data_IF_342098688372
#
_entry.id   IF_342098688372
#
_cell.length_a   1.000
_cell.length_b   1.000
_cell.length_c   1.000
_cell.angle_alpha   90.00
_cell.angle_beta   90.00
_cell.angle_gamma   90.00
#
_symmetry.space_group_name_H-M   'P 1'
#
loop_
_entity.id
_entity.type
_entity.pdbx_description
1 polymer ?
#
# COMPACT_ATOMS: atom_id res chain seq x y z
N UNK A 1 23.89 5.02 -29.43
CA UNK A 1 23.20 5.88 -28.13
C UNK A 1 22.50 7.45 -28.47
N UNK A 2 21.16 7.43 -28.21
CA UNK A 2 20.35 8.27 -28.39
C UNK A 2 19.92 8.74 -27.01
N UNK A 3 20.34 9.93 -26.58
CA UNK A 3 19.86 10.43 -25.60
C UNK A 3 17.84 10.28 -25.79
N UNK A 4 18.18 9.53 -25.13
CA UNK A 4 16.50 9.50 -24.88
C UNK A 4 15.75 10.86 -23.55
N UNK A 5 15.58 11.30 -24.62
CA UNK A 5 14.70 12.96 -24.06
C UNK A 5 13.58 12.10 -23.12
N UNK A 6 13.52 12.43 -21.66
CA UNK A 6 12.69 12.03 -20.58
C UNK A 6 11.46 12.31 -20.72
N UNK A 7 10.26 11.12 -21.04
CA UNK A 7 8.77 11.39 -21.34
C UNK A 7 9.04 12.36 -19.88
N UNK A 8 8.73 13.76 -20.21
CA UNK A 8 8.53 15.10 -18.93
C UNK A 8 6.78 15.12 -18.34
N UNK A 9 5.77 14.65 -19.53
CA UNK A 9 4.56 15.00 -19.73
C UNK A 9 3.97 13.77 -20.18
N UNK A 10 2.70 13.97 -19.79
CA UNK A 10 1.76 12.99 -19.77
C UNK A 10 1.50 12.69 -21.43
N UNK A 11 1.33 11.85 -22.63
CA UNK A 11 0.74 12.07 -23.89
C UNK A 11 -0.94 12.16 -23.84
N UNK A 12 -1.87 13.42 -23.95
CA UNK A 12 -3.01 13.41 -23.89
C UNK A 12 -3.36 12.61 -24.56
N UNK A 13 -3.40 12.95 -25.83
CA UNK A 13 -3.75 11.95 -26.92
C UNK A 13 -3.86 10.38 -26.40
N UNK A 14 -3.41 10.16 -25.46
CA UNK A 14 -3.68 8.52 -24.97
C UNK A 14 -5.33 8.39 -24.18
N UNK A 15 -5.53 9.60 -23.98
CA UNK A 15 -6.16 9.52 -22.86
C UNK A 15 -7.92 9.62 -23.94
N UNK A 16 -7.90 9.59 -25.32
CA UNK A 16 -9.38 9.78 -25.90
C UNK A 16 -9.28 8.59 -26.34
N UNK A 17 -8.02 7.01 -25.96
CA UNK A 17 -8.28 5.26 -26.44
C UNK A 17 -9.35 5.26 -25.37
N UNK A 18 -10.57 5.32 -25.42
CA UNK A 18 -11.70 4.63 -24.37
C UNK A 18 -11.78 3.31 -24.13
N UNK A 19 -11.32 2.35 -24.87
CA UNK A 19 -11.13 1.13 -24.59
C UNK A 19 -9.32 0.30 -24.05
N UNK A 20 -8.93 1.66 -23.72
CA UNK A 20 -7.13 0.93 -23.47
C UNK A 20 -7.68 0.66 -21.90
N UNK A 21 -7.21 -0.89 -21.30
CA UNK A 21 -7.34 -1.55 -20.19
C UNK A 21 -6.17 -1.00 -19.11
N UNK A 22 -5.07 -1.01 -19.86
CA UNK A 22 -3.81 -1.03 -19.09
C UNK A 22 -2.52 0.15 -20.09
N UNK A 23 -2.12 1.06 -19.00
CA UNK A 23 -1.10 2.58 -19.20
C UNK A 23 0.21 1.68 -18.22
N UNK A 24 1.04 1.84 -18.39
CA UNK A 24 2.94 2.12 -17.97
C UNK A 24 3.65 2.92 -18.84
N UNK A 25 3.62 3.86 -17.50
CA UNK A 25 4.68 5.09 -17.61
C UNK A 25 5.70 5.28 -17.11
N UNK A 26 6.03 3.48 -16.49
CA UNK A 26 6.96 3.71 -15.58
C UNK A 26 8.66 4.28 -16.26
N UNK A 27 9.72 4.43 -15.36
CA UNK A 27 10.56 4.69 -15.65
C UNK A 27 11.03 5.96 -16.80
N UNK A 28 9.62 7.25 -16.70
CA UNK A 28 9.47 8.31 -16.98
C UNK A 28 9.99 9.46 -16.22
N UNK A 29 10.14 10.19 -16.74
CA UNK A 29 10.17 11.59 -15.48
C UNK A 29 9.13 12.20 -15.11
N UNK A 30 7.93 11.50 -15.51
CA UNK A 30 6.21 12.61 -15.23
C UNK A 30 6.72 13.02 -14.06
N UNK A 31 6.12 14.41 -14.25
CA UNK A 31 5.91 14.96 -12.72
C UNK A 31 4.83 15.24 -12.61
N UNK A 32 3.46 14.51 -13.21
CA UNK A 32 2.03 14.85 -13.17
C UNK A 32 1.28 13.46 -14.04
N UNK A 33 0.30 13.61 -13.85
CA UNK A 33 -0.93 13.27 -14.86
C UNK A 33 -1.53 14.17 -15.27
N UNK A 34 -2.61 14.40 -16.23
CA UNK A 34 -3.45 14.78 -16.44
C UNK A 34 -5.08 14.69 -16.33
N UNK A 35 -5.57 15.54 -16.17
CA UNK A 35 -7.20 15.67 -15.61
C UNK A 35 -7.86 14.52 -16.43
N UNK A 36 -7.32 14.49 -17.95
CA UNK A 36 -7.92 13.88 -18.94
C UNK A 36 -7.47 12.51 -18.81
N UNK A 37 -7.06 11.89 -17.50
CA UNK A 37 -6.74 10.22 -17.29
C UNK A 37 -8.05 9.59 -17.06
N UNK A 38 -8.86 10.46 -16.03
CA UNK A 38 -10.31 9.97 -15.83
C UNK A 38 -11.36 9.81 -16.86
N UNK A 39 -11.02 9.53 -17.83
CA UNK A 39 -11.58 9.61 -19.39
C UNK A 39 -11.59 8.19 -19.66
N UNK A 40 -10.84 6.95 -19.42
CA UNK A 40 -10.18 5.81 -19.26
C UNK A 40 -11.15 5.49 -18.28
N UNK A 41 -12.46 5.22 -18.42
CA UNK A 41 -13.37 4.45 -17.91
C UNK A 41 -12.92 2.82 -17.67
N UNK A 42 -12.07 2.25 -18.86
CA UNK A 42 -11.67 0.72 -19.28
C UNK A 42 -10.94 0.40 -18.32
N UNK A 43 -9.95 1.12 -17.63
CA UNK A 43 -8.74 1.59 -17.33
C UNK A 43 -8.61 0.75 -15.94
N UNK A 44 -7.41 -0.26 -15.96
CA UNK A 44 -7.79 -2.06 -15.01
C UNK A 44 -6.24 -1.77 -14.60
N UNK A 45 -5.61 -1.19 -15.14
CA UNK A 45 -4.29 -0.96 -14.56
C UNK A 45 -3.47 0.54 -14.56
N UNK A 46 -3.13 0.93 -13.66
CA UNK A 46 -2.01 2.17 -14.23
C UNK A 46 -0.62 2.12 -13.18
N UNK A 47 0.05 2.46 -14.13
CA UNK A 47 1.88 1.98 -13.59
C UNK A 47 2.46 3.61 -14.06
N UNK A 48 3.23 4.11 -13.10
CA UNK A 48 3.68 4.99 -13.41
C UNK A 48 5.05 5.30 -12.12
N UNK A 49 5.97 4.22 -11.67
CA UNK A 49 6.30 3.93 -11.30
C UNK A 49 7.88 4.40 -11.56
N UNK A 50 9.18 5.08 -10.72
CA UNK A 50 10.13 5.57 -11.42
C UNK A 50 10.24 7.10 -11.30
N UNK A 51 9.22 8.06 -11.47
CA UNK A 51 8.90 9.01 -11.44
C UNK A 51 8.96 10.28 -11.19
N UNK A 52 8.72 11.40 -10.84
CA UNK A 52 8.98 12.63 -10.33
C UNK A 52 7.26 13.28 -9.64
N UNK A 53 6.23 12.45 -9.46
CA UNK A 53 4.92 12.28 -9.57
C UNK A 53 4.84 12.85 -7.73
N UNK A 54 4.46 14.01 -7.45
CA UNK A 54 3.80 14.23 -6.34
C UNK A 54 2.38 14.39 -5.81
N UNK A 55 1.49 14.57 -6.54
CA UNK A 55 -0.12 14.32 -7.07
C UNK A 55 -0.80 13.55 -7.64
N UNK A 56 -2.03 13.33 -7.39
CA UNK A 56 -2.42 12.66 -8.41
C UNK A 56 -3.93 13.55 -9.14
N UNK A 57 -4.08 13.76 -10.30
CA UNK A 57 -5.80 14.57 -10.41
C UNK A 57 -6.87 13.69 -9.97
N UNK A 58 -7.63 15.18 -9.82
CA UNK A 58 -9.15 14.57 -9.02
C UNK A 58 -9.89 14.00 -9.63
N UNK A 59 -9.97 13.79 -11.28
CA UNK A 59 -10.65 13.06 -12.43
C UNK A 59 -10.32 11.43 -11.81
N UNK A 60 -8.78 11.30 -11.21
CA UNK A 60 -8.73 9.33 -11.44
C UNK A 60 -9.97 8.63 -10.77
N UNK A 61 -10.58 9.59 -9.79
CA UNK A 61 -11.68 8.82 -8.83
C UNK A 61 -12.92 8.41 -10.50
N UNK A 62 -12.96 9.10 -11.25
CA UNK A 62 -13.76 8.75 -12.58
C UNK A 62 -13.25 6.90 -13.22
N UNK A 63 -12.14 6.67 -13.04
CA UNK A 63 -11.44 5.21 -12.75
C UNK A 63 -12.33 4.04 -12.32
N UNK A 64 -13.53 3.92 -12.51
CA UNK A 64 -14.37 2.91 -11.77
C UNK A 64 -13.78 1.50 -12.07
N UNK A 65 -12.79 0.98 -12.93
CA UNK A 65 -12.35 -0.11 -13.40
C UNK A 65 -11.07 -0.37 -12.80
N UNK A 66 -10.43 0.47 -12.27
CA UNK A 66 -9.06 0.42 -12.04
C UNK A 66 -8.74 -0.92 -10.62
N UNK A 67 -7.70 -1.67 -11.22
CA UNK A 67 -7.60 -2.72 -10.53
C UNK A 67 -6.32 -2.69 -9.55
N UNK A 68 -5.42 -2.12 -10.19
CA UNK A 68 -3.85 -2.08 -9.91
C UNK A 68 -3.36 -0.23 -9.87
N UNK A 69 -2.42 -0.04 -9.31
CA UNK A 69 -1.93 1.09 -9.47
C UNK A 69 -0.73 1.26 -8.85
N UNK A 70 -0.10 1.60 -9.44
CA UNK A 70 1.84 1.40 -9.38
C UNK A 70 2.15 3.01 -9.25
N UNK A 71 2.48 3.01 -8.18
CA UNK A 71 3.33 4.65 -7.77
C UNK A 71 4.36 4.61 -7.08
N UNK A 72 5.44 3.52 -7.35
CA UNK A 72 6.44 3.54 -6.56
C UNK A 72 7.50 4.25 -7.24
N UNK A 73 8.45 4.50 -6.53
CA UNK A 73 10.06 5.50 -6.30
C UNK A 73 9.18 7.00 -6.84
N UNK A 74 8.56 7.82 -6.28
CA UNK A 74 8.14 8.27 -6.88
C UNK A 74 8.22 9.79 -5.74
N UNK A 75 7.46 10.97 -5.09
CA UNK A 75 7.40 12.03 -4.30
C UNK A 75 6.56 12.14 -3.45
N UNK A 76 5.62 11.31 -3.55
CA UNK A 76 4.53 11.44 -2.90
C UNK A 76 4.57 11.77 -1.01
N UNK A 77 4.34 12.48 -0.48
CA UNK A 77 4.91 13.11 1.25
C UNK A 77 3.81 12.38 1.88
N UNK A 78 2.34 12.27 1.12
CA UNK A 78 1.01 11.79 1.68
C UNK A 78 0.44 11.33 0.19
N UNK A 79 -0.57 10.18 1.07
CA UNK A 79 -1.39 9.48 0.19
C UNK A 79 -2.41 10.64 -0.27
N UNK A 80 -2.39 10.68 -1.54
CA UNK A 80 -3.59 11.81 -2.41
C UNK A 80 -4.86 11.21 -2.11
N UNK A 81 -5.71 11.92 -1.04
CA UNK A 81 -7.05 11.66 -1.20
C UNK A 81 -8.23 10.54 -2.32
N UNK A 82 -7.97 11.03 -3.64
CA UNK A 82 -8.23 10.33 -4.50
C UNK A 82 -8.16 9.22 -4.17
N UNK A 83 -7.14 8.05 -3.98
CA UNK A 83 -6.89 7.32 -4.26
C UNK A 83 -8.25 6.02 -3.56
N UNK A 84 -8.35 7.03 -2.22
CA UNK A 84 -9.35 6.66 -1.09
C UNK A 84 -10.83 6.15 -2.12
N UNK A 85 -11.17 6.69 -2.95
CA UNK A 85 -12.11 7.11 -3.88
C UNK A 85 -12.10 5.89 -4.54
N UNK A 86 -10.95 5.26 -5.17
CA UNK A 86 -10.91 3.92 -6.12
C UNK A 86 -11.44 2.78 -5.29
N UNK A 87 -12.63 2.39 -5.03
CA UNK A 87 -13.43 1.35 -4.48
C UNK A 87 -12.74 0.25 -4.95
N UNK A 88 -13.07 0.23 -6.21
CA UNK A 88 -12.48 -0.93 -7.00
C UNK A 88 -11.03 -1.46 -7.16
N UNK A 89 -9.95 -0.83 -7.00
CA UNK A 89 -8.91 -1.12 -6.44
C UNK A 89 -8.18 -2.60 -5.38
N UNK A 90 -7.75 -2.92 -6.60
CA UNK A 90 -7.35 -4.67 -5.28
C UNK A 90 -5.73 -4.46 -5.47
N UNK A 91 -5.16 -3.56 -6.27
CA UNK A 91 -3.92 -3.40 -5.90
C UNK A 91 -3.11 -2.04 -6.00
N UNK A 92 -2.29 -2.12 -4.74
CA UNK A 92 -1.78 -0.77 -4.27
C UNK A 92 -0.30 -0.72 -4.28
N UNK A 93 0.33 -0.32 -5.08
CA UNK A 93 1.73 -0.12 -4.65
C UNK A 93 2.61 0.79 -4.66
N UNK A 94 2.77 1.61 -3.81
CA UNK A 94 3.86 2.69 -3.14
C UNK A 94 4.57 3.19 -2.20
N UNK A 95 5.38 1.85 -2.91
CA UNK A 95 6.83 1.68 -1.85
C UNK A 95 7.75 2.63 -2.27
N UNK A 96 8.76 3.23 -1.57
CA UNK A 96 9.86 4.27 -1.81
C UNK A 96 9.08 5.54 -2.14
N UNK A 97 8.64 6.31 -1.49
CA UNK A 97 7.71 7.11 -0.91
C UNK A 97 8.54 8.04 -0.07
N UNK A 98 7.79 9.25 0.61
CA UNK A 98 7.99 9.78 2.01
C UNK A 98 6.56 9.52 2.89
N UNK A 99 5.51 9.14 2.57
CA UNK A 99 4.66 9.00 3.37
C UNK A 99 4.76 8.89 4.67
N UNK A 100 3.78 9.93 5.67
CA UNK A 100 4.12 9.67 7.28
C UNK A 100 3.13 9.10 7.72
N UNK A 101 2.09 8.97 6.83
CA UNK A 101 0.45 8.81 7.27
C UNK A 101 -0.85 7.83 6.14
N UNK A 102 -1.49 7.34 6.64
CA UNK A 102 -2.64 7.03 5.78
C UNK A 102 -3.94 7.84 6.73
N UNK A 103 -4.70 8.32 5.82
CA UNK A 103 -5.77 8.94 6.40
C UNK A 103 -6.91 7.67 6.90
N UNK A 104 -7.80 8.13 7.41
CA UNK A 104 -9.11 7.54 8.13
C UNK A 104 -9.91 7.07 7.24
N UNK A 105 -9.60 8.15 5.87
CA UNK A 105 -10.65 7.45 4.43
C UNK A 105 -10.24 6.30 3.64
N UNK A 106 -8.64 5.87 4.27
CA UNK A 106 -8.28 4.38 3.70
C UNK A 106 -9.21 3.04 3.85
N UNK A 107 -9.90 2.93 4.96
CA UNK A 107 -11.11 1.74 4.94
C UNK A 107 -11.54 1.82 4.24
N UNK A 108 -12.23 2.87 2.87
CA UNK A 108 -12.76 2.29 1.89
C UNK A 108 -12.75 1.72 1.00
N UNK A 109 -11.39 1.44 0.68
CA UNK A 109 -10.69 0.13 -0.41
C UNK A 109 -11.11 -1.26 0.08
N UNK A 110 -12.58 -1.42 0.31
CA UNK A 110 -12.91 -3.30 0.63
C UNK A 110 -12.53 -3.89 -0.51
N UNK A 111 -12.22 -3.51 -1.34
CA UNK A 111 -11.61 -4.41 -2.40
C UNK A 111 -10.02 -4.52 -2.13
N UNK A 112 -9.34 -4.06 -1.73
CA UNK A 112 -8.03 -4.21 -1.99
C UNK A 112 -7.50 -5.47 -1.08
N UNK A 113 -6.79 -6.38 -2.03
CA UNK A 113 -6.26 -7.54 -1.39
C UNK A 113 -4.49 -7.62 -1.51
N UNK A 114 -3.52 -6.65 -2.16
CA UNK A 114 -2.37 -6.67 -1.63
C UNK A 114 -1.84 -4.53 -1.52
N UNK A 115 -1.39 -4.21 -0.50
CA UNK A 115 -0.50 -3.44 -0.32
C UNK A 115 0.79 -3.19 -0.17
N UNK A 116 1.38 -2.48 -0.56
CA UNK A 116 2.81 -2.35 -0.54
C UNK A 116 3.18 -0.86 0.19
N UNK A 117 3.13 -0.67 1.21
CA UNK A 117 3.92 0.85 1.79
C UNK A 117 5.12 0.52 2.19
N UNK A 118 6.53 -0.21 1.69
CA UNK A 118 7.37 -0.27 2.45
C UNK A 118 8.41 0.84 2.11
N UNK A 119 9.58 1.15 2.23
CA UNK A 119 10.53 1.81 2.44
C UNK A 119 9.69 3.48 2.35
N UNK A 120 8.84 3.80 3.27
CA UNK A 120 8.38 4.93 3.55
C UNK A 120 8.82 5.48 5.02
N UNK A 121 8.07 6.14 5.59
CA UNK A 121 8.42 7.05 6.79
C UNK A 121 7.19 7.25 7.97
N UNK A 122 6.40 6.07 7.54
CA UNK A 122 4.57 6.01 8.11
C UNK A 122 5.42 5.51 9.83
N UNK A 123 4.26 6.80 10.68
CA UNK A 123 4.90 6.05 12.21
C UNK A 123 3.70 5.47 12.67
N UNK A 124 2.51 5.33 12.11
CA UNK A 124 1.35 4.61 12.56
C UNK A 124 0.20 4.26 11.50
N UNK A 125 -0.24 3.45 11.25
CA UNK A 125 -1.48 2.96 10.56
C UNK A 125 -2.84 3.48 11.29
N UNK A 126 -4.06 3.87 10.62
CA UNK A 126 -5.56 4.48 10.99
C UNK A 126 -5.94 3.27 11.63
N UNK A 127 -7.03 3.65 12.33
CA UNK A 127 -7.91 2.08 12.78
C UNK A 127 -9.00 1.90 11.55
N UNK A 128 -8.83 2.65 10.76
CA UNK A 128 -9.79 2.16 9.91
C UNK A 128 -9.57 1.27 8.90
N UNK A 129 -7.60 0.92 8.83
CA UNK A 129 -7.23 -0.26 8.66
C UNK A 129 -7.69 -1.79 8.59
N UNK A 130 -8.43 -1.91 9.48
CA UNK A 130 -9.39 -2.96 9.79
C UNK A 130 -10.48 -2.66 8.80
N UNK A 131 -10.79 -2.18 8.39
CA UNK A 131 -11.92 -2.21 7.20
C UNK A 131 -11.38 -2.71 5.70
N UNK A 132 -10.94 -3.03 5.75
CA UNK A 132 -9.75 -3.99 4.29
C UNK A 132 -10.28 -5.01 4.07
N UNK A 133 -11.88 -5.29 3.68
CA UNK A 133 -11.95 -6.98 4.67
C UNK A 133 -11.78 -8.25 3.60
N UNK A 134 -11.06 -7.37 2.36
CA UNK A 134 -10.54 -8.57 1.45
C UNK A 134 -8.82 -8.68 1.30
N UNK A 135 -8.23 -7.99 2.06
CA UNK A 135 -6.73 -7.62 2.39
C UNK A 135 -5.94 -9.06 2.84
N UNK A 136 -5.36 -9.24 1.66
CA UNK A 136 -4.60 -10.77 1.80
C UNK A 136 -2.82 -10.75 2.24
N UNK A 137 -2.56 -9.27 1.41
CA UNK A 137 -1.03 -8.83 1.81
C UNK A 137 -0.43 -7.69 2.39
N UNK A 138 -0.16 -7.59 3.12
CA UNK A 138 0.59 -5.89 4.11
C UNK A 138 1.75 -6.17 4.08
N UNK A 139 2.76 -5.09 3.40
CA UNK A 139 3.59 -5.05 3.17
C UNK A 139 4.17 -3.39 3.45
N UNK A 140 4.40 -3.52 4.91
CA UNK A 140 5.18 -2.10 5.31
C UNK A 140 6.24 -2.11 6.26
N UNK A 141 7.26 -2.60 5.76
CA UNK A 141 9.04 -2.86 5.64
C UNK A 141 9.59 -1.70 5.67
N UNK A 142 10.12 -1.29 6.47
CA UNK A 142 11.23 0.09 6.32
C UNK A 142 10.42 1.14 6.42
N UNK A 143 10.12 1.20 7.49
CA UNK A 143 8.44 2.09 8.28
C UNK A 143 9.59 2.82 9.53
N UNK A 144 8.35 3.35 10.10
CA UNK A 144 9.22 3.80 11.26
C UNK A 144 7.78 3.66 12.33
N UNK A 145 7.10 2.59 11.95
CA UNK A 145 6.19 2.24 12.85
C UNK A 145 6.18 2.13 14.41
N UNK A 146 5.72 2.58 15.57
CA UNK A 146 5.94 1.93 16.72
C UNK A 146 4.86 0.85 17.49
N UNK A 147 3.73 0.80 16.80
CA UNK A 147 2.55 0.07 16.93
C UNK A 147 1.74 -0.14 15.85
N UNK A 148 1.17 -1.23 16.06
CA UNK A 148 0.21 -1.57 15.30
C UNK A 148 -1.35 -1.91 15.82
N UNK A 149 -2.21 -0.68 15.24
CA UNK A 149 -3.60 -0.38 15.60
C UNK A 149 -4.50 -2.01 16.06
N UNK A 150 -5.50 -2.04 17.08
CA UNK A 150 -5.89 -3.27 17.66
C UNK A 150 -7.04 -4.18 16.45
N UNK A 151 -7.49 -3.32 15.52
CA UNK A 151 -8.09 -3.06 14.82
C UNK A 151 -7.78 -3.90 13.14
N UNK A 152 -6.58 -4.74 13.50
CA UNK A 152 -5.94 -5.13 12.59
C UNK A 152 -6.43 -6.33 12.71
N UNK A 153 -7.28 -7.28 13.80
CA UNK A 153 -7.32 -8.73 13.90
C UNK A 153 -8.63 -8.88 13.24
N UNK A 154 -9.44 -7.63 12.73
CA UNK A 154 -10.15 -8.06 11.88
C UNK A 154 -10.62 -8.12 10.19
N UNK A 155 -8.92 -7.93 9.46
CA UNK A 155 -8.95 -8.59 8.54
C UNK A 155 -8.69 -10.21 8.37
N UNK A 156 -9.81 -11.05 8.69
CA UNK A 156 -9.87 -11.85 8.95
C UNK A 156 -8.94 -13.14 7.38
N UNK A 157 -9.06 -12.39 6.40
CA UNK A 157 -8.50 -12.54 5.11
C UNK A 157 -7.42 -12.55 4.99
N UNK A 158 -6.13 -11.87 5.89
CA UNK A 158 -5.04 -11.08 5.73
C UNK A 158 -3.69 -12.71 6.08
N UNK A 159 -3.55 -12.76 5.46
CA UNK A 159 -2.33 -14.03 5.20
C UNK A 159 -0.87 -13.73 5.30
N UNK A 160 -0.23 -12.52 4.65
CA UNK A 160 0.70 -12.28 4.71
C UNK A 160 1.24 -10.75 5.50
N UNK A 161 1.69 -10.26 6.71
CA UNK A 161 2.02 -9.18 6.85
C UNK A 161 3.30 -9.28 7.34
N UNK A 162 4.07 -8.06 6.93
CA UNK A 162 5.19 -7.53 6.39
C UNK A 162 5.87 -6.54 7.85
N UNK A 163 6.48 -6.98 8.53
CA UNK A 163 6.75 -5.24 9.33
C UNK A 163 8.22 -5.02 9.52
N UNK A 164 9.04 -5.98 9.20
CA UNK A 164 10.61 -5.80 9.53
C UNK A 164 10.86 -4.61 9.34
N UNK A 165 12.22 -4.56 9.75
CA UNK A 165 12.81 -3.04 10.05
C UNK A 165 11.70 -1.76 10.14
N UNK A 166 11.43 -1.85 11.47
CA UNK A 166 10.47 -0.95 12.06
C UNK A 166 10.85 -0.48 13.40
N UNK A 167 9.94 0.12 14.20
CA UNK A 167 10.23 0.88 15.39
C UNK A 167 9.31 -0.50 16.69
N UNK A 168 9.04 -0.82 16.20
CA UNK A 168 7.93 -1.99 16.81
C UNK A 168 8.29 -2.16 18.40
N UNK A 169 7.85 -1.95 19.65
CA UNK A 169 7.81 -2.34 20.77
C UNK A 169 6.95 -3.31 21.53
N UNK A 170 5.70 -3.51 20.86
CA UNK A 170 4.34 -4.35 20.97
C UNK A 170 3.67 -4.54 19.70
N UNK A 171 3.12 -5.47 19.75
CA UNK A 171 2.00 -6.10 19.07
C UNK A 171 0.64 -6.24 19.67
N UNK A 172 -0.42 -6.12 19.02
CA UNK A 172 -2.46 -5.88 19.26
C UNK A 172 -2.12 -7.22 19.95
N UNK A 173 -3.12 -7.57 20.55
CA UNK A 173 -3.51 -9.12 20.86
C UNK A 173 -4.50 -9.68 20.35
N UNK A 174 -4.93 -9.00 19.60
CA UNK A 174 -5.80 -9.21 18.20
C UNK A 174 -5.26 -9.79 17.06
N UNK A 175 -3.73 -9.47 17.27
CA UNK A 175 -3.29 -10.13 15.46
C UNK A 175 -3.12 -11.85 15.85
N UNK A 176 -3.67 -12.33 17.15
CA UNK A 176 -3.75 -13.76 17.18
C UNK A 176 -5.21 -14.15 16.67
N UNK A 177 -6.09 -13.35 16.44
CA UNK A 177 -7.26 -13.57 15.68
C UNK A 177 -7.64 -13.69 14.50
N UNK A 178 -5.82 -13.34 13.63
CA UNK A 178 -5.83 -13.19 12.52
C UNK A 178 -6.12 -15.20 11.94
N UNK A 179 -7.01 -15.45 11.66
CA UNK A 179 -7.38 -17.02 11.08
C UNK A 179 -6.52 -17.34 9.81
N UNK A 180 -6.95 -16.33 9.12
CA UNK A 180 -5.87 -16.64 7.69
C UNK A 180 -3.94 -16.55 7.47
N UNK A 181 -3.80 -16.20 8.77
CA UNK A 181 -1.79 -15.41 8.97
C UNK A 181 -1.43 -16.49 8.50
N UNK A 182 -0.07 -16.18 7.75
CA UNK A 182 0.48 -17.95 7.38
C UNK A 182 2.06 -17.23 7.59
N UNK A 183 2.51 -16.24 7.11
CA UNK A 183 3.07 -14.96 7.51
C UNK A 183 3.15 -14.08 8.29
N UNK A 184 4.32 -13.44 9.26
CA UNK A 184 4.30 -12.48 10.12
C UNK A 184 6.10 -12.04 9.76
N UNK A 185 6.21 -10.97 9.20
CA UNK A 185 8.21 -10.92 9.23
C UNK A 185 7.83 -9.48 10.59
N UNK A 186 8.89 -9.81 11.63
CA UNK A 186 9.28 -9.01 12.18
C UNK A 186 10.82 -8.34 12.66
N UNK A 187 11.56 -9.24 12.21
CA UNK A 187 13.24 -8.57 11.91
C UNK A 187 13.41 -7.39 11.95
N UNK A 188 14.62 -7.05 12.78
CA UNK A 188 15.09 -5.38 12.80
C UNK A 188 13.73 -4.69 13.43
N UNK A 189 13.08 -5.43 14.26
CA UNK A 189 12.38 -4.36 15.47
C UNK A 189 12.65 -4.60 16.70
N UNK A 190 12.39 -3.29 17.54
CA UNK A 190 12.72 -3.83 19.17
C UNK A 190 11.99 -4.68 19.87
N UNK A 191 10.64 -5.59 18.89
CA UNK A 191 9.93 -6.61 19.50
C UNK A 191 10.83 -8.13 18.91
N UNK A 192 11.56 -8.05 18.07
CA UNK A 192 12.22 -9.00 17.41
C UNK A 192 13.34 -9.40 18.44
N UNK A 193 13.89 -8.74 18.80
CA UNK A 193 15.32 -8.59 19.37
C UNK A 193 15.14 -8.97 21.06
N UNK A 194 14.03 -8.31 21.96
CA UNK A 194 13.99 -8.35 23.48
C UNK A 194 12.45 -8.04 23.44
N UNK A 195 11.41 -9.08 23.23
CA UNK A 195 10.29 -9.25 23.14
C UNK A 195 9.44 -9.47 24.89
N UNK A 196 8.83 -8.41 25.29
CA UNK A 196 8.13 -8.40 26.34
C UNK A 196 7.39 -10.33 26.52
N UNK A 197 6.78 -10.36 27.82
CA UNK A 197 6.20 -11.37 28.03
C UNK A 197 5.46 -11.64 27.29
N UNK A 198 4.42 -10.36 26.84
CA UNK A 198 3.16 -10.23 26.46
C UNK A 198 3.40 -10.88 24.97
N UNK A 199 4.53 -10.12 24.16
CA UNK A 199 4.62 -10.56 22.95
C UNK A 199 5.25 -11.98 22.57
N UNK A 200 6.35 -12.65 23.47
CA UNK A 200 6.55 -13.64 23.95
C UNK A 200 4.74 -14.79 23.44
N UNK A 201 3.70 -14.65 24.42
CA UNK A 201 2.68 -15.20 24.35
C UNK A 201 2.64 -15.32 23.34
N UNK A 202 1.98 -13.86 22.29
CA UNK A 202 1.21 -13.66 21.21
C UNK A 202 2.00 -14.61 19.72
N UNK A 203 4.07 -14.24 20.12
CA UNK A 203 3.88 -15.17 18.83
C UNK A 203 3.81 -16.59 19.22
N UNK A 204 4.25 -17.16 20.47
CA UNK A 204 3.43 -18.59 20.93
C UNK A 204 2.32 -19.11 20.19
N UNK A 205 1.14 -18.31 20.62
CA UNK A 205 -0.08 -18.50 19.91
C UNK A 205 -0.02 -18.38 18.22
N UNK A 206 0.55 -17.71 17.51
CA UNK A 206 0.50 -17.60 16.29
C UNK A 206 1.62 -19.10 15.55
N UNK A 207 2.17 -19.25 15.85
CA UNK A 207 3.50 -20.19 15.99
C UNK A 207 2.22 -21.63 16.13
N UNK A 208 1.79 -21.78 17.24
CA UNK A 208 0.98 -23.14 17.65
C UNK A 208 -0.40 -23.27 16.00
N UNK A 209 -0.34 -21.93 15.53
CA UNK A 209 -1.63 -21.99 14.49
C UNK A 209 -0.79 -22.19 13.47
N UNK A 210 0.43 -22.41 13.18
CA UNK A 210 1.54 -22.50 12.17
C UNK A 210 1.94 -21.44 11.62
N UNK A 211 2.03 -20.11 11.69
CA UNK A 211 2.26 -19.74 11.08
C UNK A 211 3.62 -19.11 10.83
N UNK A 212 4.55 -18.74 10.06
CA UNK A 212 5.85 -18.74 9.85
C UNK A 212 6.34 -17.29 10.40
N UNK A 213 7.48 -17.04 11.32
CA UNK A 213 7.52 -15.93 11.93
C UNK A 213 9.42 -16.14 11.49
N UNK A 214 9.93 -15.37 11.42
CA UNK A 214 11.20 -14.73 11.94
C UNK A 214 11.85 -14.96 13.26
#
# INVERSE_FOLDING_TARGET
>A
MIYKYPLTSFPESITKLKSIETINFSSTELESLPESIGNLAHLKMLAVDNGKISTLPDSLKNLKSIKTLMLQNNKFTQLPGVVTELESLENLFISSNQLTSLPETFGRLKSLKELNLSWNNITSLPNSIGYLSSLEKIILSKNQLSEIPESIGKISTLKEMWLHENNLESLPESISELESLKSLQIDGNPIHDNPSSKVERILKVLRKKGVEID
#
